data_IF_084976527743
#
_entry.id   IF_084976527743
#
_cell.length_a   1.000
_cell.length_b   1.000
_cell.length_c   1.000
_cell.angle_alpha   90.00
_cell.angle_beta   90.00
_cell.angle_gamma   90.00
#
_symmetry.space_group_name_H-M   'P 1'
#
loop_
_entity.id
_entity.type
_entity.pdbx_description
1 polymer ?
#
# COMPACT_ATOMS: atom_id res chain seq x y z
N UNK A 1 -8.12 21.46 31.30
CA UNK A 1 -7.74 21.06 30.14
C UNK A 1 -7.90 19.48 29.60
N UNK A 2 -8.98 19.22 28.44
CA UNK A 2 -9.07 17.82 27.98
C UNK A 2 -8.24 17.98 27.44
N UNK A 3 -7.08 16.60 27.64
CA UNK A 3 -6.47 16.12 26.21
C UNK A 3 -6.81 15.76 25.32
N UNK A 4 -6.83 16.51 24.53
CA UNK A 4 -7.71 15.94 22.80
C UNK A 4 -6.42 14.83 22.65
N UNK A 5 -6.83 13.61 22.71
CA UNK A 5 -5.81 12.82 22.15
C UNK A 5 -5.76 12.88 20.71
N UNK A 6 -4.59 12.87 19.72
CA UNK A 6 -4.76 12.74 18.21
C UNK A 6 -5.15 11.96 17.67
N UNK A 7 -5.64 10.61 18.12
CA UNK A 7 -5.74 9.44 17.46
C UNK A 7 -7.48 9.90 17.71
N UNK A 8 -8.21 9.42 16.77
CA UNK A 8 -9.77 9.44 16.37
C UNK A 8 -10.09 8.41 16.96
N UNK A 9 -11.48 8.70 17.71
CA UNK A 9 -12.29 7.57 18.37
C UNK A 9 -12.40 6.06 17.47
N UNK A 10 -12.37 4.77 17.88
CA UNK A 10 -12.35 3.80 17.23
C UNK A 10 -13.84 3.69 16.14
N UNK A 11 -15.00 4.49 16.65
CA UNK A 11 -15.94 4.77 15.63
C UNK A 11 -15.84 5.54 14.45
N UNK A 12 -14.96 6.44 14.58
CA UNK A 12 -14.33 7.31 13.29
C UNK A 12 -13.43 6.32 12.19
N UNK A 13 -13.31 5.79 13.11
CA UNK A 13 -11.77 4.48 12.03
C UNK A 13 -12.94 3.57 11.67
N UNK A 14 -13.62 3.54 11.56
CA UNK A 14 -14.85 2.07 11.56
C UNK A 14 -15.82 2.92 10.65
N UNK A 15 -16.41 3.72 10.42
CA UNK A 15 -16.77 4.84 9.67
C UNK A 15 -16.04 5.36 8.10
N UNK A 16 -14.85 5.56 8.93
CA UNK A 16 -13.62 5.67 6.86
C UNK A 16 -13.77 4.87 6.72
N UNK A 17 -13.20 3.09 7.63
CA UNK A 17 -13.37 2.29 6.92
C UNK A 17 -14.44 1.69 6.19
N UNK A 18 -15.25 1.89 6.62
CA UNK A 18 -16.62 1.55 6.02
C UNK A 18 -17.04 2.42 4.28
N UNK A 19 -16.81 3.41 4.70
CA UNK A 19 -16.54 4.59 3.54
C UNK A 19 -15.87 4.05 2.19
N UNK A 20 -14.58 3.72 2.81
CA UNK A 20 -13.54 3.32 1.96
C UNK A 20 -13.66 2.07 1.03
N UNK A 21 -13.92 0.73 2.34
CA UNK A 21 -14.90 0.04 1.56
C UNK A 21 -15.58 -0.20 0.39
N UNK A 22 -16.48 1.17 1.09
CA UNK A 22 -17.81 1.08 -0.03
C UNK A 22 -17.03 1.75 -1.60
N UNK A 23 -16.65 2.98 -1.43
CA UNK A 23 -16.32 3.43 -2.20
C UNK A 23 -14.88 2.01 -3.63
N UNK A 24 -14.40 2.12 -2.93
CA UNK A 24 -12.99 0.83 -3.61
C UNK A 24 -13.62 -0.53 -3.48
N UNK A 25 -14.61 -0.94 -3.64
CA UNK A 25 -15.17 -2.33 -3.24
C UNK A 25 -14.04 -3.45 -2.62
N UNK A 26 -13.29 -2.72 -1.17
CA UNK A 26 -12.77 -3.23 -0.41
C UNK A 26 -13.58 -4.44 0.14
N UNK A 27 -13.14 -5.43 0.11
CA UNK A 27 -13.44 -6.57 1.11
C UNK A 27 -12.54 -6.37 2.47
N UNK A 28 -13.25 -5.76 3.71
CA UNK A 28 -12.37 -6.01 4.85
C UNK A 28 -13.22 -7.70 5.11
N UNK A 29 -11.71 -8.21 4.59
CA UNK A 29 -11.32 -9.56 4.83
C UNK A 29 -11.56 -9.56 6.21
N UNK A 30 -12.35 -11.02 6.69
CA UNK A 30 -12.84 -12.01 8.19
C UNK A 30 -11.07 -11.66 8.63
N UNK A 31 -9.92 -11.23 8.48
CA UNK A 31 -8.94 -10.95 8.57
C UNK A 31 -8.39 -9.84 9.76
N UNK A 32 -9.15 -8.77 9.39
CA UNK A 32 -8.83 -7.43 10.26
C UNK A 32 -9.64 -7.63 11.76
N UNK A 33 -9.03 -8.86 12.34
CA UNK A 33 -9.72 -8.68 13.66
C UNK A 33 -8.59 -8.07 14.44
N UNK A 34 -7.41 -7.50 14.13
CA UNK A 34 -6.43 -7.12 15.22
C UNK A 34 -6.56 -5.52 14.92
N UNK A 35 -6.19 -4.50 16.10
CA UNK A 35 -6.66 -2.94 16.10
C UNK A 35 -5.41 -2.37 15.45
N UNK A 36 -3.88 -3.22 15.17
CA UNK A 36 -2.81 -2.92 14.20
C UNK A 36 -3.37 -3.17 12.47
N UNK A 37 -4.29 -4.08 12.09
CA UNK A 37 -4.62 -3.80 10.69
C UNK A 37 -5.81 -2.54 10.31
N UNK A 38 -6.69 -2.24 11.24
CA UNK A 38 -7.45 -1.24 11.23
C UNK A 38 -6.20 0.02 11.18
N UNK A 39 -5.03 0.13 12.01
CA UNK A 39 -4.66 1.34 11.95
C UNK A 39 -4.05 1.43 10.63
N UNK A 40 -3.29 0.25 10.20
CA UNK A 40 -2.81 0.49 8.53
C UNK A 40 -3.42 0.58 7.53
N UNK A 41 -4.48 -0.15 7.78
CA UNK A 41 -5.74 0.37 6.59
C UNK A 41 -5.95 2.17 6.89
N UNK A 42 -6.11 2.46 7.80
CA UNK A 42 -6.45 3.80 7.89
C UNK A 42 -5.30 5.13 7.66
N UNK A 43 -4.04 4.38 7.56
CA UNK A 43 -3.10 4.87 7.36
C UNK A 43 -3.03 4.92 5.98
N UNK A 44 -2.96 4.00 5.11
CA UNK A 44 -3.56 3.56 3.84
C UNK A 44 -4.33 4.44 3.15
N UNK A 45 -5.51 4.28 3.24
CA UNK A 45 -6.53 5.44 3.17
C UNK A 45 -6.30 6.69 3.04
N UNK A 46 -5.32 7.47 4.17
CA UNK A 46 -4.63 8.51 4.22
C UNK A 46 -4.33 8.86 2.96
N UNK A 47 -2.76 7.83 2.70
CA UNK A 47 -2.50 8.15 1.84
C UNK A 47 -2.78 8.10 0.56
N UNK A 48 -4.10 7.49 -0.18
CA UNK A 48 -4.82 7.52 -1.29
C UNK A 48 -5.34 8.85 -1.20
N UNK A 49 -5.80 9.46 -0.18
CA UNK A 49 -6.64 10.59 -0.12
C UNK A 49 -5.77 11.68 -0.20
N UNK A 50 -4.57 11.83 -0.13
CA UNK A 50 -3.47 12.50 -0.16
C UNK A 50 -3.27 12.35 -1.71
N UNK A 51 -3.00 11.60 -2.71
CA UNK A 51 -2.65 11.96 -3.98
C UNK A 51 -3.78 12.38 -4.27
N UNK A 52 -5.41 11.89 -4.22
CA UNK A 52 -6.69 12.44 -4.61
C UNK A 52 -6.33 14.31 -4.62
N UNK A 53 -6.44 14.76 -3.47
CA UNK A 53 -6.05 16.07 -2.71
C UNK A 53 -5.10 16.65 -3.83
N UNK A 54 -4.15 16.07 -3.86
CA UNK A 54 -3.14 16.53 -5.32
C UNK A 54 -3.28 16.56 -6.42
N UNK A 55 -4.94 16.18 -6.83
CA UNK A 55 -5.22 16.02 -8.47
C UNK A 55 -4.72 14.97 -9.12
N UNK A 56 -4.63 13.57 -8.40
CA UNK A 56 -4.44 12.31 -8.98
C UNK A 56 -5.56 11.95 -8.95
N UNK A 57 -5.76 11.31 -10.29
CA UNK A 57 -6.60 10.26 -10.44
C UNK A 57 -6.74 8.98 -9.84
N UNK A 58 -7.07 8.16 -9.31
CA UNK A 58 -6.85 6.90 -8.25
C UNK A 58 -7.77 6.30 -9.42
N UNK A 59 -7.23 5.07 -9.59
CA UNK A 59 -7.60 3.43 -9.89
C UNK A 59 -7.03 2.30 -9.58
N UNK A 60 -8.49 1.41 -9.05
CA UNK A 60 -7.49 0.09 -8.17
C UNK A 60 -7.37 -1.15 -9.02
N UNK A 61 -5.61 -1.07 -9.53
CA UNK A 61 -5.28 -2.58 -9.56
C UNK A 61 -5.33 -3.70 -9.23
N UNK A 62 -5.14 -4.76 -9.87
CA UNK A 62 -5.44 -5.88 -9.71
C UNK A 62 -6.58 -6.76 -8.82
N UNK A 63 -7.47 -6.41 -9.06
CA UNK A 63 -9.20 -6.89 -8.49
C UNK A 63 -8.78 -8.59 -8.73
N UNK A 64 -9.74 -9.02 -7.74
CA UNK A 64 -9.71 -10.43 -7.61
C UNK A 64 -10.89 -10.58 -7.31
N UNK A 65 -11.33 -11.46 -8.63
CA UNK A 65 -13.36 -11.82 -8.46
C UNK A 65 -13.78 -10.24 -7.69
N UNK A 66 -13.04 -9.17 -8.64
CA UNK A 66 -13.80 -7.72 -8.37
C UNK A 66 -14.14 -7.16 -7.20
N UNK A 67 -13.33 -8.00 -6.32
CA UNK A 67 -12.84 -7.04 -5.19
C UNK A 67 -11.65 -6.79 -4.40
N UNK A 68 -11.13 -5.91 -3.66
CA UNK A 68 -9.78 -5.44 -3.42
C UNK A 68 -9.45 -6.48 -2.53
N UNK A 69 -8.11 -6.67 -2.74
CA UNK A 69 -7.77 -7.72 -1.68
C UNK A 69 -6.59 -7.48 -1.28
N UNK A 70 -6.67 -6.78 0.07
CA UNK A 70 -5.03 -7.14 0.69
C UNK A 70 -4.09 -7.45 1.11
N UNK A 71 -2.82 -7.37 1.22
CA UNK A 71 -1.80 -7.85 1.21
C UNK A 71 -1.64 -7.59 3.29
N UNK A 72 -2.45 -8.67 4.22
CA UNK A 72 -1.97 -8.68 4.84
C UNK A 72 -1.21 -9.52 6.06
N UNK A 73 0.24 -9.63 4.97
CA UNK A 73 1.04 -10.16 5.88
C UNK A 73 2.38 -9.72 5.03
N UNK A 74 3.64 -10.02 4.86
CA UNK A 74 4.86 -9.48 4.38
C UNK A 74 5.09 -10.60 3.68
N UNK A 75 4.34 -11.52 3.59
CA UNK A 75 4.88 -12.53 2.74
C UNK A 75 3.92 -12.99 1.91
N UNK A 76 4.06 -13.46 0.46
CA UNK A 76 3.49 -13.95 -0.93
C UNK A 76 3.89 -12.96 -1.98
N UNK A 77 3.46 -12.74 -3.19
CA UNK A 77 3.76 -12.44 -4.24
C UNK A 77 2.82 -11.03 -4.42
N UNK A 78 3.36 -10.28 -4.71
CA UNK A 78 2.45 -8.67 -5.07
C UNK A 78 1.69 -8.84 -6.36
N UNK A 79 1.31 -9.82 -7.33
CA UNK A 79 0.73 -9.71 -7.90
C UNK A 79 -0.43 -10.64 -7.65
N UNK A 80 -0.08 -10.93 -6.00
CA UNK A 80 -1.94 -12.10 -5.89
C UNK A 80 -2.57 -10.82 -5.54
N UNK A 81 -1.72 -9.61 -5.01
CA UNK A 81 -2.75 -8.77 -4.51
C UNK A 81 -3.02 -7.55 -4.69
N UNK A 82 -4.29 -7.00 -4.40
CA UNK A 82 -4.49 -5.36 -4.91
C UNK A 82 -3.86 -4.09 -4.66
N UNK A 83 -3.88 -3.30 -5.30
CA UNK A 83 -2.74 -1.74 -5.21
C UNK A 83 -4.14 -0.83 -5.92
N UNK A 84 -3.08 0.43 -5.36
CA UNK A 84 -3.51 1.62 -6.36
C UNK A 84 -2.50 2.28 -7.13
N UNK A 85 -2.99 2.65 -9.05
CA UNK A 85 -2.69 3.43 -9.42
C UNK A 85 -2.85 4.81 -9.29
N UNK A 86 -1.93 6.25 -9.09
CA UNK A 86 -2.46 7.38 -8.82
C UNK A 86 -1.72 7.99 -10.39
N UNK A 87 -2.50 8.68 -11.08
CA UNK A 87 -1.98 9.54 -12.35
C UNK A 87 -2.34 10.48 -12.58
N UNK A 88 -1.47 11.50 -12.53
CA UNK A 88 -1.38 12.88 -13.10
C UNK A 88 -1.41 13.47 -14.30
N UNK A 89 -1.49 14.40 -15.26
CA UNK A 89 -1.43 14.94 -16.34
C UNK A 89 -0.26 15.84 -15.94
N UNK A 90 1.07 15.44 -16.48
CA UNK A 90 2.13 15.95 -16.21
C UNK A 90 1.89 17.77 -17.47
N UNK A 91 2.57 18.91 -16.36
CA UNK A 91 2.79 20.33 -17.57
C UNK A 91 3.30 19.92 -18.67
N UNK A 92 4.02 18.83 -19.16
CA UNK A 92 4.95 17.99 -19.92
C UNK A 92 4.79 17.87 -20.98
N UNK A 93 3.02 16.68 -20.61
CA UNK A 93 2.66 15.77 -21.33
C UNK A 93 2.78 14.24 -21.28
N UNK A 94 4.05 14.46 -20.33
CA UNK A 94 4.56 13.06 -19.66
C UNK A 94 3.29 12.55 -18.29
N UNK A 95 2.70 11.51 -17.95
CA UNK A 95 2.02 11.44 -16.85
C UNK A 95 2.74 11.26 -15.63
N UNK A 96 2.63 11.62 -14.82
CA UNK A 96 2.82 11.41 -12.97
C UNK A 96 2.49 10.15 -12.63
N UNK A 97 2.95 9.09 -12.41
CA UNK A 97 2.17 7.98 -11.56
C UNK A 97 2.47 7.29 -10.62
N UNK A 98 2.14 7.00 -9.99
CA UNK A 98 2.99 6.12 -9.01
C UNK A 98 1.88 5.18 -8.54
N UNK A 99 2.18 3.98 -7.96
CA UNK A 99 1.60 2.64 -7.70
C UNK A 99 1.99 2.66 -5.91
N UNK A 100 0.65 2.66 -5.49
CA UNK A 100 0.47 2.38 -3.89
C UNK A 100 0.27 1.50 -3.27
N UNK A 101 1.79 0.69 -2.80
CA UNK A 101 1.50 -1.21 -2.35
C UNK A 101 0.81 -1.42 -0.86
N UNK A 102 0.14 -1.92 -0.47
CA UNK A 102 0.22 -1.99 1.44
C UNK A 102 1.52 -3.66 1.57
N UNK A 103 2.21 -3.53 2.49
CA UNK A 103 3.05 -4.47 2.91
C UNK A 103 3.37 -5.20 1.98
N UNK A 104 4.34 -4.18 1.03
CA UNK A 104 5.23 -4.92 0.59
C UNK A 104 6.51 -4.59 0.33
N UNK A 105 6.97 -5.72 -0.49
CA UNK A 105 8.71 -5.93 0.39
C UNK A 105 8.89 -4.93 -0.17
N UNK A 106 10.15 -3.95 -0.04
CA UNK A 106 10.89 -3.13 -0.30
C UNK A 106 12.61 -3.30 -0.25
N UNK A 107 13.47 -3.09 -1.51
CA UNK A 107 14.69 -3.46 -0.77
C UNK A 107 15.43 -2.07 -0.98
N UNK A 108 16.83 -2.42 0.63
CA UNK A 108 17.14 -1.07 1.03
C UNK A 108 17.79 -0.38 -0.07
N UNK A 109 17.80 0.78 0.12
CA UNK A 109 19.16 1.60 -0.54
C UNK A 109 20.47 1.06 -0.17
N UNK A 110 20.95 1.17 1.15
CA UNK A 110 22.07 0.97 1.89
C UNK A 110 23.09 -0.55 1.20
N UNK A 111 22.13 -1.42 0.68
CA UNK A 111 22.44 -2.99 0.77
C UNK A 111 21.29 -3.21 -0.01
N UNK A 112 21.73 -4.15 -1.16
CA UNK A 112 20.80 -4.73 -2.38
C UNK A 112 19.92 -5.95 -1.69
N UNK A 113 21.07 -6.74 -0.83
CA UNK A 113 20.17 -7.81 -0.18
C UNK A 113 19.98 -7.56 1.42
N UNK A 114 19.36 -6.52 1.67
CA UNK A 114 18.99 -6.17 2.40
C UNK A 114 17.30 -5.72 2.35
N UNK A 115 16.32 -6.37 3.16
CA UNK A 115 14.86 -6.07 2.53
C UNK A 115 14.25 -5.61 3.52
N UNK A 116 13.18 -4.86 3.81
CA UNK A 116 12.09 -4.24 4.59
C UNK A 116 10.51 -4.05 4.12
N UNK A 117 9.76 -4.71 5.40
CA UNK A 117 8.20 -4.98 4.31
C UNK A 117 7.83 -3.71 5.35
N UNK A 118 7.62 -2.34 4.81
CA UNK A 118 6.81 -0.86 5.05
C UNK A 118 5.53 -1.79 5.19
N UNK A 119 4.81 -1.09 5.91
CA UNK A 119 2.86 -1.11 5.73
C UNK A 119 2.63 -0.53 4.55
N UNK A 120 3.04 0.45 4.22
CA UNK A 120 2.84 1.21 2.81
C UNK A 120 4.07 1.66 2.06
N UNK A 121 3.83 1.27 0.32
CA UNK A 121 5.10 1.11 -0.07
C UNK A 121 4.30 2.27 -0.93
N UNK A 122 5.12 3.15 -1.80
CA UNK A 122 4.66 3.99 -3.08
C UNK A 122 6.04 4.20 -3.93
N UNK A 123 5.36 3.70 -5.17
CA UNK A 123 6.90 3.41 -6.27
C UNK A 123 6.30 4.13 -7.46
N UNK A 124 7.38 4.22 -8.40
CA UNK A 124 7.25 5.25 -9.88
C UNK A 124 6.97 3.75 -10.37
N UNK A 125 6.91 2.60 -10.35
CA UNK A 125 7.13 1.51 -11.41
C UNK A 125 5.70 0.38 -10.63
N UNK A 126 5.27 -0.34 -11.63
CA UNK A 126 4.24 -1.87 -11.18
C UNK A 126 5.06 -2.78 -11.90
N UNK A 127 6.77 -2.49 -11.80
CA UNK A 127 7.43 -4.02 -11.80
C UNK A 127 8.10 -4.16 -10.75
N UNK A 128 7.56 -5.36 -10.19
CA UNK A 128 8.23 -5.90 -8.85
C UNK A 128 8.97 -6.90 -9.02
N UNK A 129 10.34 -7.28 -8.69
CA UNK A 129 11.11 -7.76 -9.45
C UNK A 129 10.16 -9.61 -8.22
N UNK A 130 10.14 -10.40 -9.16
CA UNK A 130 9.62 -11.71 -8.34
C UNK A 130 10.96 -13.02 -8.98
N UNK A 131 11.16 -13.39 -7.91
CA UNK A 131 11.97 -14.76 -7.31
C UNK A 131 11.61 -15.75 -7.32
N UNK A 132 12.00 -16.56 -8.02
CA UNK A 132 11.17 -18.46 -8.07
C UNK A 132 11.89 -19.42 -6.75
N UNK A 133 13.01 -18.88 -6.20
CA UNK A 133 13.70 -19.78 -5.29
C UNK A 133 14.43 -18.49 -4.33
N UNK A 134 13.50 -18.32 -3.12
CA UNK A 134 14.04 -17.78 -1.97
C UNK A 134 15.23 -18.20 -1.62
N UNK A 135 15.60 -19.60 -1.46
CA UNK A 135 16.57 -20.70 -0.99
C UNK A 135 18.01 -20.48 -1.58
N UNK A 136 17.65 -20.29 -2.91
CA UNK A 136 19.28 -20.29 -3.39
C UNK A 136 19.53 -18.91 -3.51
N UNK A 137 18.79 -17.91 -3.69
CA UNK A 137 18.82 -16.40 -4.02
C UNK A 137 18.94 -15.64 -2.90
N UNK A 138 18.33 -15.96 -2.01
CA UNK A 138 18.53 -15.55 -0.89
C UNK A 138 17.39 -14.01 -0.81
N UNK A 139 17.07 -13.77 -2.10
CA UNK A 139 15.97 -12.67 -2.23
C UNK A 139 14.58 -12.66 -1.35
N UNK A 140 13.77 -11.60 -1.24
CA UNK A 140 12.67 -11.26 -0.58
C UNK A 140 11.61 -12.32 -2.56
N UNK A 141 10.72 -13.01 -2.46
CA UNK A 141 10.06 -13.35 -3.26
C UNK A 141 9.48 -12.89 -4.54
N UNK A 142 9.26 -11.52 -3.64
CA UNK A 142 8.51 -10.32 -4.36
C UNK A 142 8.98 -8.89 -3.65
N UNK A 143 10.06 -8.57 -4.54
CA UNK A 143 9.92 -6.90 -3.87
C UNK A 143 10.35 -5.83 -4.87
N UNK A 144 10.02 -4.15 -4.19
CA UNK A 144 9.86 -3.41 -5.06
C UNK A 144 11.51 -3.01 -4.74
N UNK A 145 12.36 -2.64 -5.94
CA UNK A 145 13.61 -2.54 -6.18
C UNK A 145 13.74 -0.92 -5.49
N UNK A 146 14.97 -0.63 -4.66
CA UNK A 146 15.19 0.62 -3.94
C UNK A 146 15.36 1.83 -5.17
N UNK A 147 15.57 1.71 -6.34
CA UNK A 147 15.14 3.15 -7.44
C UNK A 147 13.83 3.13 -7.59
N UNK A 148 13.08 2.41 -7.78
CA UNK A 148 12.10 2.88 -8.12
C UNK A 148 10.99 2.82 -6.58
N UNK A 149 11.69 3.01 -5.51
CA UNK A 149 10.63 3.92 -4.34
C UNK A 149 10.36 4.88 -4.09
N UNK A 150 9.53 5.88 -4.41
CA UNK A 150 9.23 6.91 -3.85
C UNK A 150 9.12 7.56 -2.60
N UNK A 151 8.39 6.79 -1.63
CA UNK A 151 8.39 6.78 -0.10
C UNK A 151 7.51 5.23 0.25
N UNK A 152 8.24 5.19 1.67
CA UNK A 152 7.41 4.39 2.61
C UNK A 152 7.10 4.96 3.82
N UNK A 153 6.02 4.49 4.63
CA UNK A 153 5.82 4.38 6.03
C UNK A 153 6.07 3.23 6.41
N UNK A 154 6.03 2.89 8.00
CA UNK A 154 5.57 2.18 9.09
C UNK A 154 5.29 2.77 9.92
N UNK A 155 4.41 1.84 10.19
CA UNK A 155 3.54 2.49 11.21
C UNK A 155 3.84 1.61 12.90
N UNK A 156 3.77 2.42 13.77
CA UNK A 156 4.46 1.91 14.71
C UNK A 156 3.49 1.61 15.88
#
# INVERSE_FOLDING_TARGET
MKKTTPFKAPSDFEKELIEFSNRYRVLLAEHSKRISDYFEMSCYNLVIRYYEKKGYTLEVQNLKGGKFKFKCSPTGLLKNFSYFKAAKKGNQGTDDVVYIYHNATAQLACDENVFTTPDIVVSNSNTPVETKDYYTTKKALSYIPNEHIVTFCIGK
#
